data_IF_161680165433
#
_entry.id   IF_161680165433
#
_cell.length_a   1.000
_cell.length_b   1.000
_cell.length_c   1.000
_cell.angle_alpha   90.00
_cell.angle_beta   90.00
_cell.angle_gamma   90.00
#
_symmetry.space_group_name_H-M   'P 1'
#
loop_
_entity.id
_entity.type
_entity.pdbx_description
1 polymer ?
#
# COMPACT_ATOMS: atom_id res chain seq x y z
N UNK A 1 5.40 -8.71 6.91
CA UNK A 1 4.70 -9.34 5.95
C UNK A 1 4.34 -9.26 4.83
N UNK A 2 4.45 -9.57 3.51
CA UNK A 2 4.50 -8.79 1.93
C UNK A 2 3.42 -8.56 2.03
N UNK A 3 2.99 -7.56 1.32
CA UNK A 3 1.38 -7.09 0.64
C UNK A 3 0.65 -7.97 0.17
N UNK A 4 1.20 -9.04 -0.43
CA UNK A 4 0.43 -10.38 -1.08
C UNK A 4 0.09 -11.48 0.25
N UNK A 5 0.69 -11.56 1.24
CA UNK A 5 0.11 -12.29 2.27
C UNK A 5 -1.24 -12.08 2.90
N UNK A 6 -0.77 -10.16 3.01
CA UNK A 6 -1.91 -9.75 3.83
C UNK A 6 -3.41 -9.70 2.76
N UNK A 7 -2.88 -9.17 1.40
CA UNK A 7 -4.08 -9.49 0.47
C UNK A 7 -4.65 -11.01 0.38
N UNK A 8 -4.02 -11.86 0.57
CA UNK A 8 -4.28 -13.16 0.78
C UNK A 8 -5.04 -13.56 2.08
N UNK A 9 -5.05 -12.79 3.03
CA UNK A 9 -5.42 -13.16 4.21
C UNK A 9 -6.89 -12.49 4.65
N UNK A 10 -7.32 -10.60 3.66
CA UNK A 10 -8.41 -10.10 3.83
C UNK A 10 -9.02 -10.12 2.56
N UNK A 11 -8.56 -10.79 1.33
CA UNK A 11 -9.57 -11.27 0.27
C UNK A 11 -10.65 -12.11 1.03
N UNK A 12 -10.79 -13.34 1.52
CA UNK A 12 -11.88 -14.05 2.16
C UNK A 12 -12.66 -12.89 2.77
N UNK A 13 -12.48 -12.15 3.97
CA UNK A 13 -13.25 -11.79 4.55
C UNK A 13 -13.73 -10.11 3.80
N UNK A 14 -13.29 -9.88 3.37
CA UNK A 14 -13.99 -8.87 2.28
C UNK A 14 -15.04 -8.89 1.33
N UNK A 15 -14.77 -10.92 0.74
CA UNK A 15 -15.74 -11.28 -0.05
C UNK A 15 -16.83 -11.59 0.74
N UNK A 16 -16.35 -12.01 1.97
CA UNK A 16 -17.77 -12.56 3.11
C UNK A 16 -18.49 -11.24 3.49
N UNK A 17 -17.85 -10.21 3.80
CA UNK A 17 -18.90 -8.89 4.27
C UNK A 17 -20.00 -8.39 2.83
N UNK A 18 -19.34 -8.14 1.73
CA UNK A 18 -19.99 -8.21 0.34
C UNK A 18 -21.11 -9.11 0.28
N UNK A 19 -20.77 -10.81 0.37
CA UNK A 19 -22.04 -11.22 -0.03
C UNK A 19 -22.72 -11.12 1.34
N UNK A 20 -22.65 -10.69 2.79
CA UNK A 20 -23.78 -10.60 3.25
C UNK A 20 -24.54 -9.23 3.42
N UNK A 21 -23.96 -8.54 2.83
CA UNK A 21 -24.68 -7.30 2.24
C UNK A 21 -25.01 -6.83 1.46
N UNK A 22 -25.05 -8.20 0.50
CA UNK A 22 -26.08 -8.32 -0.55
C UNK A 22 -25.46 -6.79 -1.82
N UNK A 23 -24.08 -6.55 -1.18
CA UNK A 23 -23.82 -5.60 -2.15
C UNK A 23 -23.20 -6.07 -3.68
N UNK A 24 -23.82 -6.05 -4.82
CA UNK A 24 -23.61 -6.49 -6.45
C UNK A 24 -22.36 -5.85 -6.90
N UNK A 25 -20.80 -6.49 -6.46
CA UNK A 25 -19.78 -6.26 -6.89
C UNK A 25 -19.30 -7.48 -7.78
N UNK A 26 -18.96 -6.82 -8.70
CA UNK A 26 -18.17 -7.61 -10.15
C UNK A 26 -16.67 -8.33 -9.29
N UNK A 27 -15.84 -9.07 -10.01
CA UNK A 27 -14.46 -9.66 -9.65
C UNK A 27 -13.56 -8.36 -9.64
N UNK A 28 -13.16 -7.19 -10.62
CA UNK A 28 -12.66 -6.43 -10.18
C UNK A 28 -12.83 -5.15 -9.49
N UNK A 29 -14.05 -5.04 -8.72
CA UNK A 29 -14.60 -4.26 -8.23
C UNK A 29 -14.13 -5.13 -6.69
N UNK A 30 -14.18 -6.10 -6.45
CA UNK A 30 -13.82 -6.41 -5.44
C UNK A 30 -12.14 -6.84 -5.13
N UNK A 31 -11.48 -7.05 -5.79
CA UNK A 31 -10.16 -6.54 -6.03
C UNK A 31 -9.76 -5.18 -5.94
N UNK A 32 -10.44 -4.11 -6.21
CA UNK A 32 -9.98 -3.31 -5.77
C UNK A 32 -10.23 -2.80 -4.34
N UNK A 33 -11.38 -2.58 -3.85
CA UNK A 33 -12.23 -2.56 -2.76
C UNK A 33 -10.65 -3.58 -1.71
N UNK A 34 -10.80 -5.01 -1.74
CA UNK A 34 -9.72 -5.86 -0.98
C UNK A 34 -8.20 -5.17 -0.92
N UNK A 35 -7.82 -4.27 -2.53
CA UNK A 35 -6.83 -3.48 -2.19
C UNK A 35 -6.30 -2.09 -1.55
N UNK A 36 -7.72 -1.56 -1.49
CA UNK A 36 -8.12 -0.36 -0.91
C UNK A 36 -7.78 -0.41 0.45
N UNK A 37 -8.70 -1.55 1.23
CA UNK A 37 -8.70 -2.08 2.48
C UNK A 37 -7.49 -2.71 3.15
N UNK A 38 -6.85 -2.94 2.00
CA UNK A 38 -5.28 -3.83 2.63
C UNK A 38 -4.07 -2.52 2.43
N UNK A 39 -4.51 -1.58 2.17
CA UNK A 39 -3.76 0.08 1.53
C UNK A 39 -4.06 0.81 3.00
N UNK A 40 -5.27 1.29 3.15
CA UNK A 40 -5.11 1.68 4.80
C UNK A 40 -4.66 0.77 5.49
N UNK A 41 -4.97 -1.09 5.86
CA UNK A 41 -4.55 -1.55 7.12
C UNK A 41 -2.91 -1.31 7.09
N UNK A 42 -2.58 -1.61 6.07
CA UNK A 42 -0.99 -1.64 5.70
C UNK A 42 -0.20 0.11 5.94
N UNK A 43 -1.27 1.21 5.81
CA UNK A 43 -0.83 2.86 6.03
C UNK A 43 0.47 2.82 4.84
N UNK A 44 0.52 2.29 4.07
CA UNK A 44 1.49 2.52 3.07
C UNK A 44 1.50 3.60 1.73
N UNK A 45 0.32 4.64 1.97
CA UNK A 45 -0.10 5.83 1.42
C UNK A 45 1.05 5.89 0.02
N UNK A 46 1.62 7.48 0.08
CA UNK A 46 2.36 7.65 -1.17
C UNK A 46 3.47 6.42 -1.62
N UNK A 47 4.14 5.57 -0.48
CA UNK A 47 5.09 4.76 -0.86
C UNK A 47 4.90 3.44 -1.69
N UNK A 48 4.03 3.22 -1.40
CA UNK A 48 3.31 2.19 -2.97
C UNK A 48 4.28 2.12 -4.24
N UNK A 49 4.53 2.92 -5.43
CA UNK A 49 4.89 3.36 -6.20
C UNK A 49 6.74 3.36 -5.60
N UNK A 50 7.13 3.58 -4.64
CA UNK A 50 8.98 3.15 -3.84
C UNK A 50 9.04 1.87 -4.03
N UNK A 51 7.99 1.00 -3.50
CA UNK A 51 7.90 -0.31 -3.03
C UNK A 51 7.82 -1.52 -3.98
N UNK A 52 7.53 -0.91 -5.18
CA UNK A 52 7.36 -1.85 -6.78
C UNK A 52 8.63 -1.81 -7.33
N UNK A 53 9.11 -0.57 -7.09
CA UNK A 53 10.64 -0.26 -8.06
C UNK A 53 11.46 -1.00 -7.34
N UNK A 54 12.26 -2.37 -7.94
CA UNK A 54 13.60 -3.48 -7.61
C UNK A 54 14.43 -2.77 -7.93
N UNK A 55 14.86 -1.52 -8.57
CA UNK A 55 15.85 -0.89 -8.07
C UNK A 55 16.50 -0.12 -6.97
N UNK A 56 15.71 0.29 -5.78
CA UNK A 56 15.27 0.48 -4.63
C UNK A 56 15.83 -0.15 -3.82
N UNK A 57 16.78 0.48 -2.56
CA UNK A 57 17.24 -0.70 -1.96
C UNK A 57 16.71 -0.43 -0.21
N UNK A 58 16.85 0.37 -0.01
CA UNK A 58 16.25 1.33 0.94
C UNK A 58 15.19 2.55 0.79
N UNK A 59 13.96 2.46 1.75
CA UNK A 59 13.78 3.79 1.67
C UNK A 59 13.46 4.32 2.87
N UNK A 60 14.15 5.56 3.55
CA UNK A 60 14.08 6.61 4.50
C UNK A 60 13.43 7.13 4.75
N UNK A 61 12.48 7.20 5.98
CA UNK A 61 10.87 8.21 6.08
C UNK A 61 11.88 9.49 7.03
N UNK A 62 12.11 10.14 7.07
CA UNK A 62 12.79 11.70 8.56
C UNK A 62 11.47 11.98 9.03
N UNK A 63 10.60 12.53 7.96
CA UNK A 63 9.53 12.96 8.50
C UNK A 63 8.09 12.62 7.14
N UNK A 64 6.92 12.94 7.37
CA UNK A 64 5.74 13.20 6.23
C UNK A 64 6.13 14.20 5.74
N UNK A 65 6.73 14.88 5.45
CA UNK A 65 7.27 15.92 4.69
C UNK A 65 8.52 15.43 4.13
N UNK A 66 9.66 14.75 3.82
CA UNK A 66 10.68 14.38 3.39
C UNK A 66 11.00 12.51 3.30
N UNK A 67 11.19 12.09 1.91
CA UNK A 67 11.00 10.91 1.77
C UNK A 67 12.45 10.85 0.83
N UNK A 68 13.50 9.94 1.49
CA UNK A 68 14.60 9.40 1.00
C UNK A 68 14.26 8.11 0.17
N UNK A 69 15.00 7.83 -1.07
CA UNK A 69 15.53 6.65 -1.29
C UNK A 69 16.91 6.12 -1.76
N UNK A 70 17.50 4.80 -1.27
CA UNK A 70 18.57 4.44 -1.90
C UNK A 70 18.55 3.62 -3.30
N UNK A 71 19.25 4.28 -4.20
CA UNK A 71 19.51 2.83 -5.61
C UNK A 71 20.84 3.05 -5.57
N UNK A 72 21.50 1.57 -5.77
CA UNK A 72 22.73 0.93 -5.93
C UNK A 72 23.97 1.81 -4.81
N UNK A 73 23.39 2.46 -3.76
CA UNK A 73 24.02 3.22 -2.83
C UNK A 73 24.26 4.40 -2.90
N UNK A 74 23.34 5.23 -3.46
CA UNK A 74 23.10 6.41 -3.81
C UNK A 74 21.61 6.95 -3.37
N UNK A 75 21.91 8.16 -2.39
CA UNK A 75 20.33 8.28 -1.44
C UNK A 75 19.84 9.44 -2.71
N UNK A 76 18.65 9.59 -2.76
CA UNK A 76 17.66 10.69 -3.21
C UNK A 76 16.68 10.79 -2.97
N UNK A 77 16.28 12.12 -3.20
CA UNK A 77 15.34 12.59 -2.13
C UNK A 77 13.50 12.55 -3.15
N UNK A 78 13.05 11.86 -2.64
CA UNK A 78 11.77 11.74 -3.46
C UNK A 78 10.74 12.59 -3.75
N UNK A 79 9.91 13.07 -4.52
CA UNK A 79 8.87 14.43 -4.68
C UNK A 79 7.75 13.30 -4.16
N UNK A 80 8.07 12.56 -3.38
CA UNK A 80 6.53 11.79 -2.54
C UNK A 80 6.50 12.43 -1.14
N UNK A 81 4.92 13.12 -0.75
CA UNK A 81 4.95 13.41 0.14
C UNK A 81 3.95 12.79 1.28
N UNK A 82 3.93 12.23 2.21
CA UNK A 82 2.72 12.26 3.46
C UNK A 82 1.91 13.16 3.82
N UNK A 83 1.16 13.00 4.00
CA UNK A 83 -0.15 14.06 4.27
C UNK A 83 -0.49 14.36 5.61
N UNK A 84 0.37 13.73 6.61
CA UNK A 84 0.41 13.87 7.85
C UNK A 84 1.43 12.65 8.51
N UNK A 85 1.53 12.58 10.05
CA UNK A 85 2.48 11.65 10.52
C UNK A 85 1.29 10.45 10.68
N UNK A 86 0.14 10.05 10.46
CA UNK A 86 -0.59 8.82 10.53
C UNK A 86 -0.68 8.62 9.20
N UNK A 87 -0.37 9.17 7.84
CA UNK A 87 -1.22 8.99 6.75
C UNK A 87 -0.06 9.25 5.63
#
# INVERSE_FOLDING_TARGET
ASKDEILNEIRPIVREFVRNRNVPLNARELDQLTSDTADEMLGLGPIEPLLKDDSITDILINTHKRVFIERRGIVEETPIRFRDEAH
#
